data_IF_360096234738
#
_entry.id   IF_360096234738
#
_cell.length_a   1.000
_cell.length_b   1.000
_cell.length_c   1.000
_cell.angle_alpha   90.00
_cell.angle_beta   90.00
_cell.angle_gamma   90.00
#
_symmetry.space_group_name_H-M   'P 1'
#
loop_
_entity.id
_entity.type
_entity.pdbx_description
1 polymer ?
#
# COMPACT_ATOMS: atom_id res chain seq x y z
N UNK A 1 32.83 31.59 -13.86
CA UNK A 1 31.55 31.40 -14.73
C UNK A 1 31.32 29.94 -13.98
N UNK A 2 30.21 29.74 -13.12
CA UNK A 2 29.26 29.52 -13.15
C UNK A 2 28.48 28.97 -14.40
N UNK A 3 28.87 27.63 -14.44
CA UNK A 3 27.97 26.61 -15.67
C UNK A 3 27.50 25.02 -15.03
N UNK A 4 26.87 25.02 -14.34
CA UNK A 4 26.17 23.82 -13.84
C UNK A 4 26.68 23.06 -12.94
N UNK A 5 26.85 22.90 -11.49
CA UNK A 5 26.68 21.72 -10.49
C UNK A 5 25.60 21.93 -9.97
N UNK A 6 24.70 20.99 -9.47
CA UNK A 6 23.39 20.70 -9.62
C UNK A 6 22.29 20.54 -10.46
N UNK A 7 22.63 19.34 -11.57
CA UNK A 7 21.36 18.60 -11.42
C UNK A 7 21.41 17.25 -11.16
N UNK A 8 21.30 17.57 -9.43
CA UNK A 8 20.57 16.34 -8.59
C UNK A 8 19.08 15.91 -9.08
N UNK A 9 19.58 14.21 -9.63
CA UNK A 9 18.57 13.99 -10.12
C UNK A 9 17.12 13.68 -9.08
N UNK A 10 16.48 14.12 -8.95
CA UNK A 10 15.03 13.69 -8.16
C UNK A 10 14.50 12.06 -8.63
N UNK A 11 15.27 11.45 -8.89
CA UNK A 11 14.71 9.73 -9.09
C UNK A 11 13.45 9.94 -7.85
N UNK A 12 12.43 10.42 -8.39
CA UNK A 12 11.48 9.83 -7.12
C UNK A 12 11.38 8.44 -6.91
N UNK A 13 11.92 7.99 -6.20
CA UNK A 13 12.13 6.18 -5.69
C UNK A 13 10.09 6.12 -5.75
N UNK A 14 9.75 5.14 -6.61
CA UNK A 14 8.49 4.49 -6.14
C UNK A 14 8.50 3.39 -5.40
N UNK A 15 8.19 4.19 -3.98
CA UNK A 15 7.94 3.10 -3.29
C UNK A 15 6.58 2.10 -2.64
N UNK A 16 6.80 0.72 -3.17
CA UNK A 16 5.78 -0.18 -2.85
C UNK A 16 5.46 -0.55 -1.56
N UNK A 17 4.64 0.01 -0.47
CA UNK A 17 4.69 -0.22 1.00
C UNK A 17 3.51 -1.43 1.23
N UNK A 18 4.00 -2.25 1.76
CA UNK A 18 3.31 -3.23 2.48
C UNK A 18 2.07 -2.94 3.76
N UNK A 19 0.98 -2.22 3.54
CA UNK A 19 0.33 -2.44 4.41
C UNK A 19 -0.49 -3.32 5.06
N UNK A 20 -0.23 -3.66 6.38
CA UNK A 20 -0.60 -4.77 6.99
C UNK A 20 -1.88 -4.42 8.12
N UNK A 21 -3.00 -5.40 8.16
CA UNK A 21 -4.23 -5.37 8.40
C UNK A 21 -4.22 -6.73 9.13
N UNK A 22 -4.38 -6.69 10.77
CA UNK A 22 -5.01 -4.87 11.18
C UNK A 22 -3.77 -4.01 12.34
N UNK A 23 -2.69 -4.87 11.74
CA UNK A 23 -1.37 -4.28 12.75
C UNK A 23 -0.80 -2.84 12.65
N UNK A 24 -1.13 -2.38 11.23
CA UNK A 24 -0.21 -1.03 10.88
C UNK A 24 -2.16 -0.28 10.60
N UNK A 25 -3.13 -0.93 10.29
CA UNK A 25 -4.45 -0.18 9.96
C UNK A 25 -5.46 -1.37 10.31
N UNK A 26 -6.22 -0.92 11.71
CA UNK A 26 -7.39 -1.81 11.83
C UNK A 26 -8.33 -2.26 11.18
N UNK A 27 -8.52 -1.99 10.05
CA UNK A 27 -10.00 -2.22 8.98
C UNK A 27 -9.34 -2.08 7.67
N UNK A 28 -9.92 -3.01 6.89
CA UNK A 28 -9.26 -2.96 5.25
C UNK A 28 -9.88 -1.79 4.59
N UNK A 29 -10.83 -0.76 5.09
CA UNK A 29 -11.12 0.05 4.46
C UNK A 29 -10.08 1.43 4.75
N UNK A 30 -9.70 1.32 6.06
CA UNK A 30 -8.38 2.39 6.42
C UNK A 30 -7.85 2.55 5.68
N UNK A 31 -6.57 0.95 5.47
CA UNK A 31 -5.76 0.89 4.36
C UNK A 31 -6.06 1.16 2.85
N UNK A 32 -6.99 0.68 2.69
CA UNK A 32 -7.80 1.10 1.43
C UNK A 32 -7.46 2.78 1.05
N UNK A 33 -7.66 3.22 2.07
CA UNK A 33 -7.94 4.81 2.19
C UNK A 33 -6.47 5.68 2.18
N UNK A 34 -5.87 5.10 2.79
CA UNK A 34 -4.35 4.89 3.14
C UNK A 34 -3.10 4.53 2.09
N UNK A 35 -3.36 3.88 1.09
CA UNK A 35 -2.41 3.09 0.31
C UNK A 35 -2.08 4.13 -0.63
N UNK A 36 -0.98 4.19 -1.35
CA UNK A 36 -0.63 4.96 -2.67
C UNK A 36 -0.76 3.73 -3.83
N UNK A 37 -0.48 4.29 -5.06
CA UNK A 37 -0.89 3.64 -6.07
C UNK A 37 0.31 2.56 -5.89
N UNK A 38 0.20 1.08 -6.14
CA UNK A 38 1.67 0.48 -6.14
C UNK A 38 1.60 -0.29 -5.11
N UNK A 39 0.92 0.51 -3.86
CA UNK A 39 0.74 -0.49 -2.71
C UNK A 39 0.06 -2.11 -2.57
N UNK A 40 0.82 -2.82 -1.50
CA UNK A 40 -0.02 -4.17 -1.45
C UNK A 40 -0.57 -4.00 0.24
N UNK A 41 -1.95 -3.84 0.28
CA UNK A 41 -2.40 -4.51 1.53
C UNK A 41 -2.43 -5.93 1.52
N UNK A 42 -1.88 -6.52 3.30
CA UNK A 42 -1.78 -8.01 3.41
C UNK A 42 -2.96 -7.90 4.56
N UNK A 43 -3.92 -8.78 4.48
CA UNK A 43 -5.10 -8.89 5.28
C UNK A 43 -4.45 -10.20 6.14
N UNK A 44 -4.26 -9.95 7.28
CA UNK A 44 -3.95 -11.36 8.47
C UNK A 44 -5.07 -12.18 8.90
N UNK A 45 -4.91 -13.47 9.20
CA UNK A 45 -5.88 -14.18 9.42
C UNK A 45 -6.77 -13.09 10.06
N UNK A 46 -8.56 -13.68 9.69
CA UNK A 46 -9.63 -13.07 10.64
C UNK A 46 -10.78 -13.15 10.07
N UNK A 47 -11.70 -12.73 10.47
CA UNK A 47 -13.08 -12.29 10.20
C UNK A 47 -12.94 -11.10 9.77
N UNK A 48 -13.15 -10.11 8.97
CA UNK A 48 -13.47 -8.43 9.44
C UNK A 48 -14.80 -8.46 8.73
N UNK A 49 -16.10 -7.69 9.86
CA UNK A 49 -17.17 -7.01 9.52
C UNK A 49 -17.34 -6.03 9.07
N UNK A 50 -16.92 -5.91 7.69
CA UNK A 50 -17.10 -4.42 7.25
C UNK A 50 -18.20 -4.50 6.09
N UNK A 51 -18.51 -3.49 5.71
CA UNK A 51 -19.01 -3.30 4.81
C UNK A 51 -19.17 -3.06 3.35
N UNK A 52 -19.23 -1.99 2.47
CA UNK A 52 -18.62 -2.30 1.33
C UNK A 52 -17.39 -1.75 1.24
N UNK A 53 -16.17 -2.09 0.46
CA UNK A 53 -14.99 -1.60 0.79
C UNK A 53 -14.45 -0.90 -0.90
N UNK A 54 -14.53 0.00 -0.56
CA UNK A 54 -14.54 1.01 -1.66
C UNK A 54 -12.94 1.52 -2.28
N UNK A 55 -12.58 1.13 -3.68
CA UNK A 55 -11.86 1.30 -4.08
C UNK A 55 -11.43 2.32 -5.08
N UNK A 56 -10.30 3.54 -4.77
CA UNK A 56 -10.27 4.18 -5.80
C UNK A 56 -10.30 4.29 -7.46
N UNK A 57 -10.70 4.83 -8.42
CA UNK A 57 -10.98 3.84 -9.91
C UNK A 57 -9.07 4.24 -10.09
N UNK A 58 -8.27 5.44 -9.74
CA UNK A 58 -7.13 6.10 -10.03
C UNK A 58 -6.12 5.37 -9.22
N UNK A 59 -6.25 4.18 -8.75
CA UNK A 59 -4.76 3.62 -7.67
C UNK A 59 -5.12 2.31 -8.09
N UNK A 60 -3.87 1.82 -8.88
CA UNK A 60 -3.61 0.17 -8.70
C UNK A 60 -3.34 -0.25 -7.50
N UNK A 61 -3.86 -1.14 -6.67
CA UNK A 61 -3.97 -1.54 -5.54
C UNK A 61 -4.18 -3.27 -5.63
N UNK A 62 -2.83 -3.44 -4.74
CA UNK A 62 -3.14 -5.19 -4.58
C UNK A 62 -3.62 -5.34 -3.35
N UNK A 63 -4.85 -6.32 -3.24
CA UNK A 63 -5.29 -6.72 -2.06
C UNK A 63 -5.02 -8.16 -1.77
N UNK A 64 -4.03 -8.50 -0.77
CA UNK A 64 -3.80 -9.76 -0.79
C UNK A 64 -3.87 -10.68 0.77
N UNK A 65 -4.25 -12.07 1.20
CA UNK A 65 -3.91 -12.26 2.27
C UNK A 65 -2.74 -12.55 2.72
N UNK A 66 -2.41 -12.79 4.45
CA UNK A 66 -1.30 -13.45 4.67
C UNK A 66 -1.41 -15.09 4.67
N UNK A 67 -0.86 -15.32 3.63
CA UNK A 67 -1.59 -17.24 3.25
C UNK A 67 0.00 -17.85 3.63
N UNK A 68 0.06 -18.14 4.95
CA UNK A 68 1.13 -18.97 5.73
C UNK A 68 0.74 -20.31 5.12
N UNK A 69 1.40 -21.00 3.96
CA UNK A 69 1.68 -22.64 3.85
C UNK A 69 2.42 -22.74 5.07
N UNK A 70 1.89 -23.75 6.01
CA UNK A 70 2.98 -24.75 6.90
C UNK A 70 2.62 -25.75 6.18
N UNK A 71 4.09 -25.94 5.75
CA UNK A 71 4.68 -27.56 4.89
C UNK A 71 5.51 -28.72 6.33
#
# INVERSE_FOLDING_TARGET
>A
MKRLFLSLLLISAISMADLNVPNDYPTIQEAVNSCASGDTIIVSNGTYNEGNIEFPENKAITLASEFRFFL
#
